data_IF_339552509865
#
_entry.id   IF_339552509865
#
_cell.length_a   1.000
_cell.length_b   1.000
_cell.length_c   1.000
_cell.angle_alpha   90.00
_cell.angle_beta   90.00
_cell.angle_gamma   90.00
#
_symmetry.space_group_name_H-M   'P 1'
#
loop_
_entity.id
_entity.type
_entity.pdbx_description
1 polymer ?
#
# COMPACT_ATOMS: atom_id res chain seq x y z
N UNK A 1 -13.54 -8.88 7.09
CA UNK A 1 -13.56 -7.65 6.18
C UNK A 1 -11.77 -7.20 5.96
N UNK A 2 -10.95 -7.27 6.95
CA UNK A 2 -9.44 -7.17 6.77
C UNK A 2 -8.75 -7.96 5.69
N UNK A 3 -9.47 -9.43 6.04
CA UNK A 3 -8.81 -10.43 5.14
C UNK A 3 -9.21 -10.59 3.99
N UNK A 4 -10.28 -9.81 3.34
CA UNK A 4 -10.45 -9.65 1.89
C UNK A 4 -9.68 -8.26 1.95
N UNK A 5 -9.48 -7.35 2.23
CA UNK A 5 -8.62 -6.24 1.91
C UNK A 5 -7.10 -6.82 1.59
N UNK A 6 -6.37 -7.62 3.08
CA UNK A 6 -5.36 -8.29 2.86
C UNK A 6 -5.69 -9.16 1.53
N UNK A 7 -6.10 -9.82 1.07
CA UNK A 7 -5.76 -10.88 0.00
C UNK A 7 -6.26 -10.17 -1.56
N UNK A 8 -6.75 -8.68 -1.13
CA UNK A 8 -6.64 -7.53 -2.65
C UNK A 8 -5.25 -6.99 -2.61
N UNK A 9 -4.50 -6.44 -1.49
CA UNK A 9 -3.53 -5.69 -1.49
C UNK A 9 -2.09 -5.94 -1.23
N UNK A 10 -2.44 -7.61 -0.45
CA UNK A 10 -1.35 -8.28 0.29
C UNK A 10 -0.75 -8.64 -1.08
N UNK A 11 0.97 -9.17 -0.89
CA UNK A 11 1.89 -9.87 -2.00
C UNK A 11 2.40 -11.03 -1.61
N UNK A 12 2.35 -11.79 -2.29
CA UNK A 12 2.75 -13.44 -1.93
C UNK A 12 4.29 -13.11 -1.90
N UNK A 13 4.90 -12.40 -2.01
CA UNK A 13 6.31 -11.96 -1.85
C UNK A 13 7.34 -12.84 -2.50
N UNK A 14 7.84 -12.55 -4.24
CA UNK A 14 9.29 -13.03 -4.40
C UNK A 14 9.86 -11.64 -5.38
N UNK A 15 8.97 -11.32 -6.06
CA UNK A 15 9.24 -10.03 -6.75
C UNK A 15 8.52 -8.16 -6.23
N UNK A 16 9.63 -7.42 -6.51
CA UNK A 16 9.07 -5.65 -6.86
C UNK A 16 7.97 -5.48 -5.85
N UNK A 17 8.54 -4.94 -4.37
CA UNK A 17 7.65 -4.67 -3.21
C UNK A 17 7.31 -3.29 -3.31
N UNK A 18 7.68 -2.38 -4.92
CA UNK A 18 7.06 -0.69 -4.62
C UNK A 18 5.77 -0.90 -5.09
N UNK A 19 4.94 -0.06 -4.81
CA UNK A 19 3.42 -0.46 -4.99
C UNK A 19 2.59 0.71 -4.00
N UNK A 20 1.90 1.02 -4.56
CA UNK A 20 0.93 2.44 -3.83
C UNK A 20 -1.22 1.57 -3.51
N UNK A 21 -1.38 1.52 -2.75
CA UNK A 21 -2.97 1.00 -2.46
C UNK A 21 -3.49 2.63 -2.43
N UNK A 22 -4.36 2.55 -3.23
CA UNK A 22 -5.20 3.66 -3.30
C UNK A 22 -7.09 3.40 -3.09
N UNK A 23 -7.09 3.75 -1.81
CA UNK A 23 -8.89 3.43 -1.10
C UNK A 23 -9.43 4.46 -1.78
N UNK A 24 -10.76 4.19 -2.48
CA UNK A 24 -11.68 4.85 -2.16
C UNK A 24 -12.49 4.75 -1.44
N UNK A 25 -13.24 5.57 -0.49
CA UNK A 25 -13.88 5.50 1.02
C UNK A 25 -15.11 6.60 0.42
N UNK A 26 -15.80 6.28 0.97
CA UNK A 26 -17.09 6.91 1.51
C UNK A 26 -17.51 7.29 2.81
N UNK A 27 -18.56 8.57 2.93
CA UNK A 27 -18.44 8.32 4.48
C UNK A 27 -19.11 7.47 5.19
N UNK A 28 -19.54 6.47 5.29
CA UNK A 28 -20.07 4.90 5.62
C UNK A 28 -19.21 4.39 5.49
N UNK A 29 -17.72 4.21 4.61
CA UNK A 29 -16.86 3.11 5.25
C UNK A 29 -16.16 3.81 6.15
N UNK A 30 -16.11 4.84 6.85
CA UNK A 30 -15.38 5.30 7.73
C UNK A 30 -14.86 4.47 9.31
N UNK A 31 -15.57 3.28 9.30
CA UNK A 31 -15.49 2.42 10.36
C UNK A 31 -15.30 1.26 10.01
N UNK A 32 -15.33 1.10 8.70
CA UNK A 32 -15.00 -0.34 7.92
C UNK A 32 -13.43 -0.46 8.29
N UNK A 33 -12.88 1.25 7.46
CA UNK A 33 -11.33 1.52 7.92
C UNK A 33 -10.74 1.29 8.82
N UNK A 34 -11.14 2.19 9.78
CA UNK A 34 -10.29 1.88 11.40
C UNK A 34 -10.14 0.73 11.57
N UNK A 35 -11.51 -0.44 11.92
CA UNK A 35 -11.70 -1.62 11.55
C UNK A 35 -10.52 -2.54 10.94
N UNK A 36 -10.14 -2.13 9.76
CA UNK A 36 -9.22 -2.78 8.72
C UNK A 36 -7.79 -2.36 9.18
N UNK A 37 -7.74 -1.19 9.74
CA UNK A 37 -6.02 -0.55 10.19
C UNK A 37 -5.75 -1.24 11.55
N UNK A 38 -6.92 -1.72 12.68
CA UNK A 38 -6.56 -2.12 13.77
C UNK A 38 -6.60 -3.45 13.91
N UNK A 39 -6.78 -4.39 12.72
CA UNK A 39 -6.89 -5.54 12.39
C UNK A 39 -5.70 -6.17 11.86
N UNK A 40 -5.38 -5.09 10.54
CA UNK A 40 -4.27 -5.55 10.21
C UNK A 40 -2.36 -4.31 10.30
N UNK A 41 -2.87 -3.68 11.98
CA UNK A 41 -1.54 -3.05 12.11
C UNK A 41 -0.90 -2.10 11.60
N UNK A 42 -1.83 -1.89 10.92
CA UNK A 42 -1.49 -0.51 9.52
C UNK A 42 -1.94 0.73 9.43
N UNK A 43 -1.34 1.81 8.80
CA UNK A 43 -1.57 2.94 8.94
C UNK A 43 -2.14 3.94 7.02
N UNK A 44 -3.65 3.89 7.05
CA UNK A 44 -4.35 4.23 5.65
C UNK A 44 -4.14 5.45 5.39
N UNK A 45 -2.81 6.57 5.27
CA UNK A 45 -3.00 7.55 5.36
C UNK A 45 -3.71 8.48 4.05
N UNK A 46 -3.78 9.37 4.29
CA UNK A 46 -4.57 10.83 3.56
C UNK A 46 -3.65 10.55 2.28
N UNK A 47 -4.40 10.94 0.86
CA UNK A 47 -3.71 10.81 -0.23
C UNK A 47 -3.28 12.42 -0.28
N UNK A 48 -1.72 12.43 -0.54
CA UNK A 48 -0.67 13.59 -0.50
C UNK A 48 -1.28 14.27 -2.35
N UNK A 49 -1.42 15.15 -2.20
CA UNK A 49 -1.30 16.30 -3.30
C UNK A 49 -0.37 16.01 -4.45
N UNK A 50 0.67 15.08 -4.02
CA UNK A 50 1.76 14.80 -4.69
C UNK A 50 2.27 13.14 -4.52
N UNK A 51 2.39 12.69 -5.34
CA UNK A 51 3.05 11.19 -5.03
C UNK A 51 4.13 10.86 -5.73
N UNK A 52 4.83 10.57 -4.58
CA UNK A 52 6.36 10.70 -5.05
C UNK A 52 6.55 9.47 -6.09
N UNK A 53 6.96 9.48 -7.46
CA UNK A 53 7.05 8.16 -8.37
C UNK A 53 8.13 6.85 -8.15
N UNK A 54 8.79 7.52 -6.79
CA UNK A 54 9.68 6.48 -6.29
C UNK A 54 9.19 5.20 -5.56
N UNK A 55 8.22 6.10 -5.16
CA UNK A 55 7.08 4.71 -4.25
C UNK A 55 6.22 3.50 -4.88
N UNK A 56 6.08 3.95 -6.19
CA UNK A 56 4.83 3.05 -7.22
C UNK A 56 5.96 2.41 -8.48
N UNK A 57 7.25 3.16 -9.20
CA UNK A 57 7.84 3.18 -10.63
C UNK A 57 8.86 2.72 -9.76
N UNK A 58 9.39 1.81 -10.43
CA UNK A 58 11.38 1.30 -10.42
C UNK A 58 11.59 2.15 -11.70
N UNK A 59 12.55 3.27 -10.70
CA UNK A 59 13.54 3.79 -11.67
C UNK A 59 14.45 2.92 -12.49
N UNK A 60 14.30 2.98 -13.83
CA UNK A 60 15.93 2.31 -14.34
C UNK A 60 16.92 2.44 -14.49
N UNK A 61 17.29 3.53 -13.62
CA UNK A 61 18.65 4.43 -13.13
C UNK A 61 19.33 3.65 -11.98
N UNK A 62 18.43 2.97 -10.74
CA UNK A 62 19.17 2.16 -9.48
C UNK A 62 19.09 0.80 -10.06
N UNK A 63 20.33 0.36 -10.64
CA UNK A 63 20.76 -1.29 -11.06
C UNK A 63 20.66 -1.58 -9.34
N UNK A 64 20.29 -2.75 -8.89
CA UNK A 64 20.42 -3.53 -7.54
C UNK A 64 21.84 -4.01 -7.75
N UNK A 65 22.57 -2.73 -8.04
CA UNK A 65 24.21 -3.14 -7.58
C UNK A 65 24.39 -2.20 -6.45
N UNK A 66 23.93 -2.88 -4.95
CA UNK A 66 25.01 -2.76 -3.99
C UNK A 66 24.23 -3.17 -3.24
N UNK A 67 24.86 -4.53 -2.28
CA UNK A 67 25.11 -5.11 -0.90
C UNK A 67 23.69 -5.86 -0.71
N UNK A 68 23.72 -7.52 -0.37
CA UNK A 68 24.99 -8.29 0.22
C UNK A 68 25.01 -9.91 -0.17
#
# INVERSE_FOLDING_TARGET
MAVTYLDRIGRSGRFGHLGIAINLITYEDRFALHRIEQELGTEIKPIPKVIDPGLYASRPDKDDSAEK
#
